data_IF_536241838940
#
_entry.id   IF_536241838940
#
_cell.length_a   1.000
_cell.length_b   1.000
_cell.length_c   1.000
_cell.angle_alpha   90.00
_cell.angle_beta   90.00
_cell.angle_gamma   90.00
#
_symmetry.space_group_name_H-M   'P 1'
#
loop_
_entity.id
_entity.type
_entity.pdbx_description
1 polymer ?
#
# COMPACT_ATOMS: atom_id res chain seq x y z
N UNK A 1 4.94 -9.51 27.37
CA UNK A 1 4.24 -8.95 27.94
C UNK A 1 2.61 -8.52 27.92
N UNK A 2 1.84 -8.14 29.33
CA UNK A 2 0.66 -7.82 29.05
C UNK A 2 -0.31 -8.96 28.95
N UNK A 3 0.21 -10.51 30.06
CA UNK A 3 -0.80 -11.27 30.00
C UNK A 3 -1.28 -12.16 29.01
N UNK A 4 -2.26 -12.65 28.89
CA UNK A 4 -2.70 -14.40 27.95
C UNK A 4 -2.26 -14.04 26.36
N UNK A 5 -2.89 -12.88 26.19
CA UNK A 5 -3.05 -12.03 24.80
C UNK A 5 -2.00 -11.10 24.28
N UNK A 6 -1.00 -10.77 25.11
CA UNK A 6 0.74 -9.99 24.82
C UNK A 6 0.08 -7.93 24.23
N UNK A 7 -0.97 -8.26 24.87
CA UNK A 7 -1.94 -6.90 24.47
C UNK A 7 -0.90 -5.47 24.72
N UNK A 8 -0.15 -5.10 25.49
CA UNK A 8 1.15 -4.60 25.93
C UNK A 8 2.76 -4.68 25.32
N UNK A 9 2.37 -5.99 24.21
CA UNK A 9 3.83 -6.37 23.89
C UNK A 9 4.24 -5.13 22.66
N UNK A 10 3.13 -4.44 21.86
CA UNK A 10 3.69 -3.27 20.77
C UNK A 10 4.37 -2.03 21.91
N UNK A 11 3.89 -1.98 22.79
CA UNK A 11 4.20 -0.86 23.60
C UNK A 11 5.53 -1.20 24.28
N UNK A 12 5.66 -2.35 25.04
CA UNK A 12 7.26 -2.85 25.29
C UNK A 12 7.99 -2.82 24.22
N UNK A 13 7.82 -3.05 23.06
CA UNK A 13 8.44 -2.67 21.69
C UNK A 13 8.86 -1.65 21.48
N UNK A 14 7.78 -0.95 20.96
CA UNK A 14 8.17 0.92 20.62
C UNK A 14 9.20 1.46 22.06
N UNK A 15 8.83 0.99 23.30
CA UNK A 15 9.99 1.38 24.51
C UNK A 15 11.84 0.88 24.38
N UNK A 16 11.53 -0.28 23.96
CA UNK A 16 12.65 -0.93 23.33
C UNK A 16 13.65 -0.56 22.55
N UNK A 17 12.93 0.00 21.29
CA UNK A 17 13.33 0.31 20.04
C UNK A 17 13.78 2.35 20.02
N UNK A 18 13.01 2.71 21.16
CA UNK A 18 13.40 3.92 21.55
C UNK A 18 14.59 4.29 22.77
N UNK A 19 14.93 3.15 23.35
CA UNK A 19 15.92 3.09 24.32
C UNK A 19 17.49 2.64 23.91
N UNK A 20 17.20 1.40 22.20
CA UNK A 20 17.97 0.99 21.56
C UNK A 20 19.26 1.64 20.88
N UNK A 21 20.37 1.92 20.89
CA UNK A 21 21.51 2.26 20.54
C UNK A 21 21.30 2.61 19.00
N UNK A 22 21.47 3.71 18.25
CA UNK A 22 21.34 3.69 16.71
C UNK A 22 22.54 3.71 16.78
N UNK A 23 23.27 2.54 15.91
CA UNK A 23 24.24 2.08 15.33
C UNK A 23 24.63 2.49 14.06
N UNK A 24 25.72 3.48 13.68
CA UNK A 24 25.70 3.63 12.41
C UNK A 24 27.18 3.00 11.63
N UNK A 25 26.96 2.04 10.70
CA UNK A 25 28.34 1.70 9.95
C UNK A 25 29.32 3.35 9.64
N UNK A 26 30.39 2.57 9.52
CA UNK A 26 31.69 3.57 9.88
C UNK A 26 31.40 4.17 7.91
N UNK A 27 31.52 3.39 6.81
CA UNK A 27 31.53 3.44 5.45
C UNK A 27 29.81 4.15 5.12
N UNK A 28 28.57 4.25 5.69
CA UNK A 28 27.73 4.76 5.39
C UNK A 28 27.83 5.98 5.21
N UNK A 29 26.97 6.90 4.29
CA UNK A 29 26.78 7.71 4.03
C UNK A 29 25.52 8.50 4.39
N UNK A 30 26.19 9.70 5.65
CA UNK A 30 25.17 10.18 6.72
C UNK A 30 24.23 10.81 6.43
N UNK A 31 24.06 11.76 5.71
CA UNK A 31 22.91 12.01 5.03
C UNK A 31 21.48 11.40 4.34
N UNK A 32 22.26 10.79 3.06
CA UNK A 32 20.83 9.38 3.13
C UNK A 32 20.28 8.81 4.08
N UNK A 33 21.35 8.10 4.55
CA UNK A 33 21.40 6.94 6.23
C UNK A 33 20.41 7.62 6.86
N UNK A 34 20.07 9.51 6.97
CA UNK A 34 19.49 9.50 8.19
C UNK A 34 18.12 10.42 7.42
N UNK A 35 18.52 10.29 5.91
CA UNK A 35 16.87 10.78 5.22
C UNK A 35 16.02 9.55 4.76
N UNK A 36 16.53 8.07 4.61
CA UNK A 36 15.91 7.82 3.93
C UNK A 36 14.71 6.92 5.05
N UNK A 37 14.85 6.93 5.94
CA UNK A 37 13.83 6.26 7.02
C UNK A 37 12.52 7.44 6.74
N UNK A 38 12.93 8.47 7.08
CA UNK A 38 12.27 10.02 7.37
C UNK A 38 11.05 9.60 5.61
N UNK A 39 11.76 9.69 4.74
CA UNK A 39 11.24 9.76 3.33
C UNK A 39 10.51 8.48 2.87
N UNK A 40 10.59 7.63 3.58
CA UNK A 40 9.40 6.63 3.56
C UNK A 40 8.13 6.89 4.53
N UNK A 41 8.55 7.27 5.51
CA UNK A 41 7.35 7.73 6.68
C UNK A 41 6.27 8.58 6.47
N UNK A 42 6.92 9.45 6.09
CA UNK A 42 6.26 10.70 5.83
C UNK A 42 5.65 10.81 4.83
N UNK A 43 5.68 10.32 3.52
CA UNK A 43 4.88 9.94 2.54
C UNK A 43 3.56 8.93 3.25
N UNK A 44 4.15 7.72 3.13
CA UNK A 44 3.29 6.88 4.08
C UNK A 44 2.01 7.82 5.17
N UNK A 45 2.53 8.39 6.07
CA UNK A 45 1.13 9.45 7.00
C UNK A 45 0.97 10.04 5.77
N UNK A 46 1.22 11.60 5.13
CA UNK A 46 0.48 12.51 5.09
C UNK A 46 -0.85 11.89 3.61
N UNK A 47 -0.03 10.73 3.19
CA UNK A 47 -1.46 10.12 2.23
C UNK A 47 -3.13 9.83 2.89
N UNK A 48 -2.62 9.86 4.00
CA UNK A 48 -4.22 9.76 5.24
C UNK A 48 -4.93 10.47 4.95
N UNK A 49 -4.59 12.13 4.98
CA UNK A 49 -4.80 13.55 4.61
C UNK A 49 -5.75 13.61 3.50
N UNK A 50 -5.74 12.69 2.52
CA UNK A 50 -6.50 12.68 1.09
C UNK A 50 -7.64 11.87 1.75
N UNK A 51 -7.78 10.93 2.20
CA UNK A 51 -9.10 10.33 2.45
C UNK A 51 -9.84 10.65 3.08
N UNK A 52 -11.63 10.54 2.61
CA UNK A 52 -12.79 10.94 3.05
C UNK A 52 -13.22 9.87 3.82
N UNK A 53 -13.20 10.21 5.48
CA UNK A 53 -13.44 9.11 6.70
C UNK A 53 -15.04 8.88 6.87
N UNK A 54 -15.32 10.24 6.77
CA UNK A 54 -17.08 10.64 6.83
C UNK A 54 -17.89 11.42 6.01
N UNK A 55 -18.75 11.69 5.76
CA UNK A 55 -19.62 12.69 5.09
C UNK A 55 -19.03 14.27 5.75
N UNK A 56 -18.23 15.11 4.85
CA UNK A 56 -17.72 16.03 5.08
C UNK A 56 -16.12 16.67 6.19
N UNK A 57 -15.63 15.24 6.34
CA UNK A 57 -14.44 14.89 7.10
C UNK A 57 -13.45 14.24 6.06
N UNK A 58 -12.64 15.29 5.18
CA UNK A 58 -11.91 15.23 4.31
C UNK A 58 -10.51 16.03 5.27
N UNK A 59 -9.31 15.99 5.65
CA UNK A 59 -8.64 16.79 5.73
C UNK A 59 -7.79 17.64 4.74
N UNK A 60 -7.73 17.18 3.91
CA UNK A 60 -7.40 17.96 2.76
C UNK A 60 -7.90 17.50 1.29
N UNK A 61 -8.94 18.08 0.99
CA UNK A 61 -10.24 17.51 -0.47
C UNK A 61 -9.64 18.96 -1.78
N UNK A 62 -9.09 17.48 -2.38
CA UNK A 62 -8.12 18.43 -3.75
C UNK A 62 -9.01 17.67 -4.92
N UNK A 63 -9.46 18.55 -5.63
CA UNK A 63 -9.84 18.13 -7.00
C UNK A 63 -9.25 16.69 -7.92
N UNK A 64 -7.82 16.96 -7.78
CA UNK A 64 -6.73 15.70 -8.22
C UNK A 64 -6.31 14.65 -7.29
N UNK A 65 -7.30 14.62 -5.86
CA UNK A 65 -6.93 13.83 -4.83
C UNK A 65 -6.48 12.38 -5.07
N UNK A 66 -6.76 11.62 -6.14
CA UNK A 66 -6.52 10.14 -6.44
C UNK A 66 -4.81 10.47 -7.40
N UNK A 67 -5.03 11.55 -8.04
CA UNK A 67 -3.55 11.77 -8.18
C UNK A 67 -2.46 12.05 -7.55
N UNK A 68 -2.66 12.86 -6.75
CA UNK A 68 -2.09 13.08 -5.54
C UNK A 68 -1.71 12.19 -4.67
N UNK A 69 -2.53 11.35 -4.59
CA UNK A 69 -2.26 9.89 -3.97
C UNK A 69 -1.63 9.02 -4.39
N UNK A 70 -1.52 8.99 -5.57
CA UNK A 70 -0.29 8.10 -6.57
C UNK A 70 0.99 8.41 -6.27
N UNK A 71 0.74 9.77 -6.43
CA UNK A 71 2.47 10.68 -6.33
C UNK A 71 3.12 10.39 -5.50
N UNK A 72 2.02 10.52 -4.28
CA UNK A 72 2.88 10.47 -2.72
C UNK A 72 3.35 8.94 -2.60
N UNK A 73 2.51 8.16 -3.22
CA UNK A 73 2.58 6.64 -2.74
C UNK A 73 3.93 6.25 -3.49
N UNK A 74 3.65 6.49 -4.70
CA UNK A 74 5.39 6.20 -5.35
C UNK A 74 6.50 7.07 -5.33
N UNK A 75 6.37 7.55 -4.05
CA UNK A 75 7.84 8.18 -3.77
C UNK A 75 8.35 6.91 -3.02
N UNK A 76 7.84 6.24 -2.27
CA UNK A 76 8.37 4.83 -1.46
C UNK A 76 9.23 4.13 -1.83
N UNK A 77 9.39 3.99 -3.30
CA UNK A 77 10.70 3.32 -4.31
C UNK A 77 11.68 3.98 -3.49
N UNK A 78 11.88 5.31 -3.94
CA UNK A 78 13.14 5.65 -3.31
C UNK A 78 13.91 5.74 -2.02
N UNK A 79 13.53 5.51 -1.05
CA UNK A 79 13.61 5.40 0.34
C UNK A 79 14.30 3.98 0.48
N UNK A 80 13.68 3.14 -0.36
CA UNK A 80 14.04 1.46 -0.37
C UNK A 80 15.61 1.38 -0.45
N UNK A 81 15.90 2.17 -1.50
CA UNK A 81 17.02 2.34 -2.89
C UNK A 81 18.02 3.03 -2.00
N UNK A 82 17.79 4.04 -1.49
CA UNK A 82 18.41 5.22 -0.58
C UNK A 82 18.94 4.39 0.65
N UNK A 83 18.34 3.42 1.36
CA UNK A 83 18.39 2.72 2.55
C UNK A 83 19.78 1.60 2.06
N UNK A 84 19.22 0.82 1.03
CA UNK A 84 20.35 0.16 0.49
C UNK A 84 21.44 0.60 0.47
N UNK A 85 21.52 1.45 -0.63
CA UNK A 85 22.70 2.10 -1.21
C UNK A 85 23.83 2.84 0.05
N UNK A 86 23.16 3.54 1.22
CA UNK A 86 23.90 4.12 2.15
C UNK A 86 24.20 3.56 3.24
N UNK A 87 23.60 1.78 2.80
CA UNK A 87 24.47 1.20 4.28
C UNK A 87 26.13 0.81 3.86
N UNK A 88 25.97 1.17 2.52
CA UNK A 88 27.55 0.44 2.04
C UNK A 88 27.58 -1.17 2.32
N UNK A 89 26.45 -1.78 2.18
CA UNK A 89 26.56 -2.89 2.46
C UNK A 89 25.99 -3.85 0.95
N UNK A 90 26.50 -5.08 0.18
CA UNK A 90 25.98 -5.22 -1.40
C UNK A 90 24.67 -6.10 -0.76
N UNK A 91 24.50 -6.57 0.09
CA UNK A 91 23.50 -7.62 0.43
C UNK A 91 22.29 -6.51 0.63
N UNK A 92 22.53 -5.33 1.82
CA UNK A 92 21.26 -4.41 1.44
C UNK A 92 21.21 -3.49 0.15
N UNK A 93 21.92 -3.28 -0.59
CA UNK A 93 21.81 -2.61 -1.75
C UNK A 93 21.17 -3.90 -2.61
N UNK A 94 21.29 -5.04 -2.76
CA UNK A 94 20.91 -5.85 -3.81
C UNK A 94 19.20 -6.24 -2.97
N UNK A 95 19.05 -5.79 -1.51
CA UNK A 95 17.80 -5.99 -1.08
C UNK A 95 16.99 -5.25 -1.71
N UNK A 96 17.69 -3.38 -1.69
CA UNK A 96 17.04 -2.62 -2.11
C UNK A 96 16.60 -2.70 -3.82
N UNK A 97 17.22 -3.32 -4.16
CA UNK A 97 17.09 -3.02 -5.66
C UNK A 97 15.75 -4.55 -6.17
N UNK A 98 15.60 -5.00 -5.55
CA UNK A 98 15.09 -6.34 -5.33
C UNK A 98 13.16 -5.97 -5.15
N UNK A 99 13.50 -5.04 -4.37
CA UNK A 99 12.00 -4.04 -3.80
C UNK A 99 11.63 -2.89 -4.69
N UNK A 100 12.79 -2.26 -5.03
CA UNK A 100 12.58 -1.36 -6.00
C UNK A 100 11.81 -1.98 -7.76
N UNK A 101 12.46 -3.13 -7.67
CA UNK A 101 12.24 -3.78 -9.31
C UNK A 101 10.24 -4.83 -8.89
N UNK A 102 10.30 -4.96 -7.76
CA UNK A 102 9.06 -5.50 -7.14
C UNK A 102 7.82 -4.17 -7.20
N UNK A 103 7.95 -2.80 -6.57
CA UNK A 103 6.92 -2.02 -6.68
C UNK A 103 7.02 -1.41 -7.86
N UNK A 104 7.74 -0.68 -9.07
CA UNK A 104 8.04 -0.42 -10.12
C UNK A 104 6.88 -1.37 -11.08
N UNK A 105 7.01 -2.99 -10.89
CA UNK A 105 6.45 -3.32 -11.48
C UNK A 105 4.47 -3.83 -11.20
N UNK A 106 4.19 -3.44 -9.91
CA UNK A 106 2.92 -3.53 -9.33
C UNK A 106 2.24 -2.15 -9.53
N UNK A 107 2.57 -1.08 -9.29
CA UNK A 107 2.39 0.21 -9.49
C UNK A 107 1.43 0.11 -10.53
N UNK A 108 1.72 0.05 -11.86
CA UNK A 108 1.59 0.09 -12.86
C UNK A 108 -0.02 -0.64 -13.22
N UNK A 109 -0.39 -2.23 -12.46
CA UNK A 109 -1.25 -3.10 -12.68
C UNK A 109 -2.08 -1.84 -11.60
N UNK A 110 -1.47 -1.77 -10.46
CA UNK A 110 -2.39 -1.47 -9.57
C UNK A 110 -3.49 -0.11 -9.94
N UNK A 111 -2.83 0.69 -10.82
CA UNK A 111 -3.50 2.23 -11.19
C UNK A 111 -4.40 1.94 -12.43
N UNK A 112 -3.60 1.17 -13.61
CA UNK A 112 -4.44 0.63 -14.11
C UNK A 112 -6.35 0.28 -13.49
N UNK A 113 -6.11 -0.75 -12.50
CA UNK A 113 -7.05 -1.31 -12.17
C UNK A 113 -8.54 -0.19 -11.62
N UNK A 114 -7.44 0.56 -11.29
CA UNK A 114 -8.41 2.04 -10.69
C UNK A 114 -9.02 2.91 -11.64
N UNK A 115 -8.30 3.25 -12.82
CA UNK A 115 -8.45 3.99 -13.85
C UNK A 115 -10.14 3.42 -14.30
N UNK A 116 -10.49 2.19 -14.24
CA UNK A 116 -11.66 1.81 -14.64
C UNK A 116 -12.30 2.42 -13.45
N UNK A 117 -12.51 2.42 -12.77
CA UNK A 117 -13.00 3.39 -11.50
C UNK A 117 -13.54 4.93 -11.99
N UNK A 118 -12.21 5.45 -12.09
CA UNK A 118 -12.24 6.59 -12.50
C UNK A 118 -13.13 6.74 -13.73
N UNK A 119 -13.03 6.19 -14.37
CA UNK A 119 -14.07 5.93 -15.75
C UNK A 119 -15.07 6.24 -15.92
N UNK A 120 -15.78 5.28 -14.52
CA UNK A 120 -17.16 5.34 -14.29
C UNK A 120 -17.41 6.69 -13.29
N UNK A 121 -16.85 7.25 -12.55
CA UNK A 121 -17.09 7.84 -11.96
C UNK A 121 -16.68 9.68 -12.38
N UNK A 122 -16.07 9.51 -13.80
CA UNK A 122 -15.58 10.75 -14.18
C UNK A 122 -15.24 11.91 -12.99
N UNK A 123 -14.56 11.10 -11.90
CA UNK A 123 -13.86 12.46 -11.13
C UNK A 123 -12.73 11.95 -10.41
N UNK A 124 -11.21 12.73 -10.45
CA UNK A 124 -10.38 11.97 -9.70
C UNK A 124 -10.43 12.19 -8.00
N UNK A 125 -11.68 12.99 -7.56
CA UNK A 125 -11.76 13.63 -6.18
C UNK A 125 -12.26 12.28 -5.41
N UNK A 126 -12.10 11.55 -3.69
CA UNK A 126 -12.26 10.64 -3.61
C UNK A 126 -13.59 10.85 -3.28
N UNK A 127 -13.89 11.78 -2.96
CA UNK A 127 -15.59 12.06 -2.10
C UNK A 127 -15.99 11.75 -2.48
N UNK A 128 -16.37 12.15 -4.57
CA UNK A 128 -16.77 11.87 -5.02
C UNK A 128 -17.25 10.63 -6.03
N UNK A 129 -16.47 9.67 -5.93
CA UNK A 129 -16.10 8.52 -6.14
C UNK A 129 -17.05 7.72 -4.75
N UNK A 130 -16.66 8.01 -3.60
CA UNK A 130 -17.66 7.47 -2.47
C UNK A 130 -19.08 7.87 -2.66
N UNK A 131 -19.77 8.83 -2.94
CA UNK A 131 -20.67 9.57 -2.87
C UNK A 131 -21.40 8.57 -4.63
N UNK A 132 -20.60 8.60 -5.74
CA UNK A 132 -21.15 7.62 -6.48
C UNK A 132 -21.65 6.34 -5.97
N UNK A 133 -20.61 5.53 -5.37
CA UNK A 133 -21.07 4.61 -5.04
C UNK A 133 -22.08 4.09 -3.77
N UNK A 134 -22.73 5.53 -2.88
CA UNK A 134 -23.44 5.37 -2.21
C UNK A 134 -24.79 5.74 -2.82
N UNK A 135 -25.06 6.52 -4.47
CA UNK A 135 -26.31 6.64 -4.99
C UNK A 135 -26.38 4.66 -5.79
N UNK A 136 -25.58 4.38 -6.42
CA UNK A 136 -25.85 3.45 -6.89
C UNK A 136 -24.96 1.78 -6.28
N UNK A 137 -24.68 1.17 -6.68
CA UNK A 137 -23.73 -0.20 -6.47
C UNK A 137 -22.37 0.08 -6.02
N UNK A 138 -21.69 -1.00 -4.79
CA UNK A 138 -20.51 -0.65 -4.86
C UNK A 138 -19.81 -1.43 -5.88
N UNK A 139 -18.67 -0.53 -6.39
CA UNK A 139 -17.64 -1.30 -7.19
C UNK A 139 -17.68 -2.66 -7.17
N UNK A 140 -17.13 -2.97 -6.51
CA UNK A 140 -17.14 -4.28 -6.49
C UNK A 140 -17.57 -5.44 -7.11
N UNK A 141 -19.27 -5.09 -7.22
CA UNK A 141 -19.66 -5.66 -7.95
C UNK A 141 -20.05 -5.08 -9.32
N UNK A 142 -19.71 -4.11 -9.82
CA UNK A 142 -19.39 -3.27 -11.40
C UNK A 142 -18.04 -4.25 -11.71
N UNK A 143 -17.41 -4.12 -11.18
CA UNK A 143 -15.90 -4.26 -11.37
C UNK A 143 -15.25 -5.18 -10.57
N UNK A 144 -15.29 -6.93 -10.68
CA UNK A 144 -15.04 -7.69 -9.83
C UNK A 144 -13.37 -7.89 -10.50
N UNK A 145 -13.44 -7.85 -11.65
CA UNK A 145 -11.65 -7.95 -12.28
C UNK A 145 -10.92 -7.01 -11.99
N UNK A 146 -11.16 -5.65 -11.94
CA UNK A 146 -10.60 -4.51 -11.24
C UNK A 146 -10.44 -5.04 -9.56
N UNK A 147 -11.18 -5.21 -9.20
CA UNK A 147 -10.84 -5.25 -7.63
C UNK A 147 -9.85 -6.67 -7.28
N UNK A 148 -9.64 -7.50 -8.14
CA UNK A 148 -8.87 -8.80 -7.92
C UNK A 148 -7.07 -8.61 -8.42
N UNK A 149 -7.02 -7.67 -9.59
CA UNK A 149 -5.79 -7.35 -9.71
C UNK A 149 -5.52 -6.24 -9.07
N UNK A 150 -6.25 -5.29 -8.60
CA UNK A 150 -6.22 -4.47 -7.26
C UNK A 150 -5.16 -4.92 -6.08
N UNK A 151 -6.14 -5.85 -5.67
CA UNK A 151 -5.51 -6.80 -4.59
C UNK A 151 -4.14 -7.30 -4.68
N UNK A 152 -4.57 -7.63 -5.67
CA UNK A 152 -3.07 -8.25 -6.05
C UNK A 152 -1.78 -7.88 -5.93
N UNK A 153 -2.43 -6.32 -6.62
CA UNK A 153 -1.03 -5.19 -6.81
C UNK A 153 -1.19 -4.77 -5.68
N UNK A 154 -1.99 -4.32 -4.91
CA UNK A 154 -1.87 -4.20 -3.43
C UNK A 154 -1.00 -4.84 -2.13
N UNK A 155 -0.92 -5.87 -2.23
CA UNK A 155 -0.60 -7.04 -1.05
C UNK A 155 0.92 -7.02 -1.93
N UNK A 156 1.42 -7.15 -2.98
CA UNK A 156 2.69 -7.38 -3.84
C UNK A 156 3.59 -5.72 -3.30
N UNK A 157 2.80 -4.43 -3.42
CA UNK A 157 3.20 -3.01 -2.94
C UNK A 157 3.59 -2.99 -1.42
N UNK A 158 2.52 -3.65 -0.65
CA UNK A 158 3.18 -3.86 0.72
C UNK A 158 4.08 -4.84 1.15
N UNK A 159 4.28 -5.38 0.40
CA UNK A 159 5.72 -6.09 0.29
C UNK A 159 5.51 -7.33 1.43
N UNK A 160 4.15 -7.78 1.42
CA UNK A 160 3.74 -9.12 2.09
C UNK A 160 3.56 -10.59 1.58
N UNK A 161 4.00 -11.76 2.59
CA UNK A 161 3.76 -12.55 1.98
C UNK A 161 1.92 -13.34 0.62
N UNK A 162 2.37 -13.39 -0.36
CA UNK A 162 3.25 -14.23 -1.26
C UNK A 162 4.48 -13.22 -1.64
N UNK A 163 4.62 -12.18 -1.38
CA UNK A 163 5.23 -11.21 -2.61
C UNK A 163 6.73 -10.87 -1.79
N UNK A 164 6.45 -11.28 -0.42
CA UNK A 164 7.76 -10.82 0.89
C UNK A 164 9.37 -11.24 0.04
N UNK A 165 9.63 -10.39 -0.57
CA UNK A 165 11.33 -10.53 -0.66
C UNK A 165 12.33 -9.50 0.03
N UNK A 166 11.42 -9.03 0.78
CA UNK A 166 12.45 -8.37 1.57
C UNK A 166 12.41 -9.21 2.86
N UNK A 167 11.69 -9.81 3.63
CA UNK A 167 12.68 -10.45 5.01
C UNK A 167 13.01 -11.94 4.10
N UNK A 168 13.11 -11.83 3.34
CA UNK A 168 13.79 -13.55 2.31
C UNK A 168 15.35 -13.62 3.82
N UNK A 169 15.09 -14.01 4.88
CA UNK A 169 16.19 -14.41 5.75
C UNK A 169 17.26 -15.61 5.24
N UNK A 170 16.91 -16.04 4.18
CA UNK A 170 17.34 -17.18 4.04
C UNK A 170 18.10 -16.74 2.78
N UNK A 171 18.13 -15.72 2.11
CA UNK A 171 18.89 -15.03 0.67
C UNK A 171 19.54 -14.12 1.08
N UNK A 172 19.01 -12.90 1.97
CA UNK A 172 19.57 -11.36 2.40
C UNK A 172 19.10 -10.85 3.36
N UNK A 173 19.37 -12.18 4.24
CA UNK A 173 18.98 -11.30 6.16
C UNK A 173 17.88 -10.43 6.00
N UNK A 174 17.86 -9.12 6.14
CA UNK A 174 16.81 -8.29 6.09
C UNK A 174 16.93 -7.05 5.02
N UNK A 175 17.26 -7.18 4.04
CA UNK A 175 17.41 -6.52 2.82
C UNK A 175 17.72 -5.39 2.87
N UNK A 176 17.29 -4.28 2.58
CA UNK A 176 17.64 -2.67 2.68
C UNK A 176 18.26 -2.23 4.67
N UNK A 177 17.14 -3.09 5.00
CA UNK A 177 17.24 -2.62 6.37
C UNK A 177 18.09 -3.67 7.37
N UNK A 178 19.17 -4.27 6.96
CA UNK A 178 20.26 -5.23 7.22
C UNK A 178 20.98 -4.56 8.82
N UNK A 179 21.26 -2.88 8.35
CA UNK A 179 22.27 -2.10 8.95
C UNK A 179 21.50 -1.30 9.75
N UNK A 180 20.31 -0.98 9.59
CA UNK A 180 19.77 0.06 10.81
C UNK A 180 19.11 -0.83 11.81
N UNK A 181 19.26 0.17 13.24
CA UNK A 181 18.96 -0.09 14.47
C UNK A 181 18.19 0.84 14.78
N UNK A 182 17.76 0.61 16.21
CA UNK A 182 16.94 1.42 16.79
C UNK A 182 15.69 2.06 16.15
N UNK A 183 15.46 3.32 16.69
CA UNK A 183 14.29 4.03 15.66
C UNK A 183 14.30 4.33 14.07
N UNK A 184 15.51 4.49 13.83
CA UNK A 184 15.51 4.12 12.76
C UNK A 184 14.85 3.01 11.78
N UNK A 185 14.90 2.22 12.02
CA UNK A 185 14.93 0.98 11.78
C UNK A 185 13.42 0.65 12.01
N UNK A 186 12.58 1.43 13.21
CA UNK A 186 10.83 1.20 13.79
C UNK A 186 10.57 2.03 12.42
N UNK A 187 10.97 3.23 12.23
CA UNK A 187 10.30 4.07 10.91
C UNK A 187 9.81 3.50 10.20
N UNK A 188 11.23 2.53 9.39
CA UNK A 188 10.86 1.89 8.46
C UNK A 188 9.65 0.84 8.56
N UNK A 189 9.22 0.15 9.81
CA UNK A 189 8.50 -0.52 9.79
C UNK A 189 7.34 -0.05 10.46
N UNK A 190 7.42 0.75 10.59
CA UNK A 190 5.79 1.68 10.51
C UNK A 190 5.39 1.90 9.61
N UNK A 191 5.95 2.57 8.70
CA UNK A 191 5.98 2.54 7.36
C UNK A 191 5.27 1.62 6.44
N UNK A 192 5.94 0.48 6.80
CA UNK A 192 5.13 -0.46 5.93
C UNK A 192 3.72 -0.75 6.42
N UNK A 193 3.38 -0.83 8.02
CA UNK A 193 2.75 -1.03 8.61
C UNK A 193 1.46 0.15 7.70
N UNK A 194 2.08 0.96 7.63
CA UNK A 194 1.37 2.51 6.75
C UNK A 194 0.65 2.22 5.42
N UNK A 195 1.83 1.66 5.22
CA UNK A 195 1.27 1.59 3.69
C UNK A 195 0.43 0.21 3.76
N UNK A 196 0.27 -0.70 4.30
CA UNK A 196 -0.62 -2.20 4.30
C UNK A 196 -1.96 -1.52 4.63
N UNK A 197 -1.77 -0.25 5.87
CA UNK A 197 -3.48 0.39 6.15
C UNK A 197 -3.94 1.29 5.07
N UNK A 198 -2.75 1.66 4.14
CA UNK A 198 -3.49 2.88 3.29
C UNK A 198 -3.78 1.89 2.04
N UNK A 199 -3.19 0.34 1.83
CA UNK A 199 -3.92 -0.18 0.55
C UNK A 199 -5.43 -1.30 1.06
N UNK A 200 -5.43 -0.81 2.41
CA UNK A 200 -7.01 -1.59 2.99
C UNK A 200 -7.88 -0.23 2.83
N UNK A 201 -7.37 0.53 2.86
CA UNK A 201 -8.32 2.32 3.10
C UNK A 201 -8.65 2.49 1.39
N UNK A 202 -7.65 2.42 0.88
CA UNK A 202 -7.60 2.28 -0.94
C UNK A 202 -8.72 1.47 -1.44
N UNK A 203 -8.65 0.22 -1.05
CA UNK A 203 -9.55 -1.15 -1.53
C UNK A 203 -11.51 -0.52 -1.24
N UNK A 204 -10.98 0.14 0.15
CA UNK A 204 -12.38 0.44 1.07
C UNK A 204 -12.94 1.61 0.13
N UNK A 205 -11.97 2.58 0.19
CA UNK A 205 -12.48 3.84 -0.94
C UNK A 205 -13.00 3.64 -2.24
N UNK A 206 -12.47 2.61 -2.66
CA UNK A 206 -12.26 2.61 -4.73
C UNK A 206 -13.34 1.68 -4.97
N UNK A 207 -13.67 0.34 -3.94
CA UNK A 207 -14.40 -0.71 -4.29
C UNK A 207 -15.47 -0.45 -3.46
N UNK A 208 -15.72 -0.62 -1.80
CA UNK A 208 -16.65 -0.81 -0.99
C UNK A 208 -17.59 0.40 -0.56
N UNK A 209 -17.34 1.74 -1.20
CA UNK A 209 -18.11 2.01 -0.86
C UNK A 209 -17.78 3.26 0.41
N UNK A 210 -16.55 2.85 0.72
CA UNK A 210 -15.75 4.20 1.50
C UNK A 210 -17.16 4.22 2.78
N UNK A 211 -17.73 5.36 3.45
CA UNK A 211 -17.95 5.46 4.80
C UNK A 211 -19.68 5.40 4.26
N UNK A 212 -19.74 5.20 3.36
CA UNK A 212 -21.02 4.55 2.81
C UNK A 212 -21.56 3.27 3.57
N UNK A 213 -22.99 3.02 4.34
CA UNK A 213 -23.20 2.08 4.26
C UNK A 213 -24.67 2.25 5.41
N UNK A 214 -25.36 1.26 5.94
CA UNK A 214 -26.72 1.32 6.50
C UNK A 214 -26.61 2.35 7.47
N UNK A 215 -28.09 2.84 7.97
CA UNK A 215 -28.14 4.44 8.70
C UNK A 215 -27.92 4.16 10.45
N UNK A 216 -27.63 2.37 10.83
CA UNK A 216 -27.84 2.45 11.85
C UNK A 216 -26.31 3.09 12.82
N UNK A 217 -25.30 2.94 11.85
CA UNK A 217 -23.95 3.31 12.09
C UNK A 217 -23.91 4.45 11.76
N UNK A 218 -22.66 5.25 12.68
CA UNK A 218 -21.97 6.37 11.76
C UNK A 218 -21.30 6.00 10.50
N UNK A 219 -21.02 7.11 9.60
CA UNK A 219 -20.03 6.86 8.46
C UNK A 219 -18.73 6.12 8.83
N UNK A 220 -17.88 6.50 9.76
CA UNK A 220 -16.54 6.75 9.98
C UNK A 220 -16.38 5.17 10.32
N UNK A 221 -17.49 4.66 10.93
CA UNK A 221 -17.56 3.43 11.81
C UNK A 221 -17.59 2.62 10.83
N UNK A 222 -18.31 2.16 9.61
CA UNK A 222 -18.06 1.81 8.45
C UNK A 222 -17.23 1.67 7.60
N UNK A 223 -16.69 2.68 7.62
CA UNK A 223 -15.29 3.19 6.78
C UNK A 223 -14.21 1.87 7.62
N UNK A 224 -14.17 2.39 8.86
CA UNK A 224 -13.05 1.85 10.32
C UNK A 224 -13.48 0.06 9.97
N UNK A 225 -14.56 -0.10 10.00
CA UNK A 225 -15.13 -1.68 9.93
C UNK A 225 -14.58 -2.02 8.45
N UNK A 226 -14.89 -1.90 7.66
CA UNK A 226 -14.71 -2.40 5.80
C UNK A 226 -12.87 -2.80 5.94
N UNK A 227 -12.63 -1.28 6.42
CA UNK A 227 -10.64 -1.09 6.30
C UNK A 227 -9.96 -2.13 7.61
N UNK A 228 -10.52 -2.52 8.03
CA UNK A 228 -10.37 -3.56 8.99
C UNK A 228 -10.70 -4.55 8.41
N UNK A 229 -11.36 -5.09 8.09
CA UNK A 229 -11.71 -6.35 6.62
C UNK A 229 -11.29 -6.75 5.57
N UNK A 230 -10.72 -5.45 5.57
CA UNK A 230 -9.42 -5.42 4.28
C UNK A 230 -8.07 -6.08 4.96
N UNK A 231 -7.90 -5.01 5.73
CA UNK A 231 -6.68 -5.52 6.41
C UNK A 231 -6.38 -7.50 6.61
N UNK A 232 -7.35 -7.74 7.62
CA UNK A 232 -7.91 -9.09 7.75
C UNK A 232 -7.46 -10.21 6.58
N UNK A 233 -8.61 -9.26 5.22
CA UNK A 233 -8.04 -9.98 4.31
C UNK A 233 -6.33 -10.50 3.87
N UNK A 234 -6.15 -9.15 3.88
CA UNK A 234 -4.42 -9.55 3.45
C UNK A 234 -3.71 -9.88 4.05
N UNK A 235 -4.06 -9.89 5.52
CA UNK A 235 -3.13 -10.89 6.60
C UNK A 235 -3.43 -12.51 6.73
N UNK A 236 -4.92 -12.49 6.44
CA UNK A 236 -5.10 -14.22 5.91
C UNK A 236 -4.45 -14.42 4.77
N UNK A 237 -4.11 -13.49 3.93
CA UNK A 237 -3.47 -14.30 2.31
C UNK A 237 -1.85 -14.15 3.11
N UNK A 238 -1.01 -13.43 3.60
CA UNK A 238 0.01 -13.71 4.38
C UNK A 238 0.23 -15.10 5.20
N UNK A 239 -0.63 -15.39 5.71
CA UNK A 239 -0.64 -17.15 6.77
C UNK A 239 -0.85 -18.20 5.63
N UNK A 240 -1.31 -18.08 4.17
CA UNK A 240 -1.75 -18.95 3.85
C UNK A 240 -1.05 -19.25 2.51
N UNK A 241 -0.39 -18.54 1.82
CA UNK A 241 0.34 -18.52 0.52
C UNK A 241 1.65 -18.80 1.29
N UNK A 242 2.28 -19.62 0.21
CA UNK A 242 3.83 -19.75 0.35
C UNK A 242 4.81 -18.70 -0.57
N UNK A 243 5.79 -18.13 -0.25
CA UNK A 243 6.59 -17.35 -0.82
C UNK A 243 6.49 -17.53 -2.18
N UNK A 244 6.81 -16.69 -3.13
CA UNK A 244 7.28 -16.69 -4.47
C UNK A 244 8.57 -15.96 -4.91
N UNK A 245 9.56 -16.88 -6.03
CA UNK A 245 10.78 -16.35 -6.51
C UNK A 245 10.47 -15.13 -7.09
N UNK A 246 11.65 -13.83 -7.08
CA UNK A 246 11.60 -12.53 -7.91
C UNK A 246 11.04 -12.89 -9.12
N UNK A 247 12.09 -13.82 -10.03
CA UNK A 247 11.85 -14.33 -11.61
C UNK A 247 10.19 -13.89 -11.31
N UNK A 248 9.79 -15.11 -10.81
CA UNK A 248 8.26 -15.25 -10.68
C UNK A 248 7.31 -14.11 -10.59
N UNK A 249 7.49 -13.20 -9.82
CA UNK A 249 6.72 -12.03 -9.37
C UNK A 249 6.97 -10.99 -10.46
N UNK A 250 8.30 -10.63 -10.84
CA UNK A 250 8.66 -10.36 -12.41
C UNK A 250 7.90 -10.37 -13.25
N UNK A 251 7.44 -11.74 -13.75
CA UNK A 251 6.69 -12.49 -14.75
C UNK A 251 5.46 -12.10 -14.44
N UNK A 252 5.04 -12.31 -13.68
CA UNK A 252 3.59 -12.59 -13.39
C UNK A 252 2.91 -10.97 -13.07
N UNK A 253 3.63 -9.81 -12.21
CA UNK A 253 3.45 -8.34 -13.25
C UNK A 253 3.20 -8.21 -14.51
N UNK A 254 4.60 -8.11 -14.93
CA UNK A 254 4.36 -7.42 -16.59
C UNK A 254 3.48 -8.24 -17.37
N UNK A 255 3.89 -9.81 -17.55
CA UNK A 255 2.96 -10.58 -18.67
C UNK A 255 2.13 -10.79 -18.05
N UNK A 256 1.13 -10.83 -17.03
CA UNK A 256 -0.62 -11.27 -16.20
C UNK A 256 -1.21 -10.13 -16.10
N UNK A 257 -0.39 -9.66 -15.28
CA UNK A 257 -1.31 -8.60 -14.59
C UNK A 257 -1.69 -6.96 -15.39
N UNK A 258 0.17 -6.27 -15.84
CA UNK A 258 -0.50 -5.44 -16.45
C UNK A 258 -1.31 -5.66 -17.71
N UNK A 259 -1.29 -6.57 -19.02
CA UNK A 259 -2.34 -6.88 -20.20
C UNK A 259 -3.82 -6.77 -19.46
N UNK A 260 -3.78 -7.85 -18.13
CA UNK A 260 -5.05 -7.86 -17.95
C UNK A 260 -5.53 -6.49 -17.26
N UNK A 261 -5.01 -5.67 -16.51
CA UNK A 261 -5.86 -4.53 -16.10
C UNK A 261 -5.85 -3.22 -17.34
N UNK A 262 -4.92 -3.03 -18.54
CA UNK A 262 -5.50 -2.75 -19.60
C UNK A 262 -6.66 -3.43 -20.17
N UNK A 263 -6.28 -4.29 -20.23
CA UNK A 263 -7.98 -5.40 -20.80
C UNK A 263 -9.21 -4.78 -19.91
N UNK A 264 -9.03 -4.91 -18.77
CA UNK A 264 -10.05 -4.24 -17.66
C UNK A 264 -10.51 -3.34 -18.21
N UNK A 265 -9.78 -2.37 -18.42
CA UNK A 265 -10.04 -0.53 -18.65
C UNK A 265 -10.53 -0.34 -20.39
N UNK A 266 -9.94 -1.11 -21.33
CA UNK A 266 -10.34 -1.07 -22.63
C UNK A 266 -12.25 -1.89 -22.30
N UNK A 267 -12.12 -2.95 -21.40
CA UNK A 267 -13.69 -3.30 -21.44
C UNK A 267 -14.96 -2.50 -20.89
N UNK A 268 -14.03 -2.05 -19.87
CA UNK A 268 -14.97 -0.21 -18.98
C UNK A 268 -15.56 0.17 -20.21
N UNK A 269 -14.13 0.78 -20.67
CA UNK A 269 -15.11 1.82 -21.87
C UNK A 269 -15.56 1.36 -22.96
N UNK A 270 -15.57 0.18 -23.36
CA UNK A 270 -16.71 -0.73 -24.26
C UNK A 270 -17.65 -0.55 -23.91
N UNK A 271 -17.63 -1.01 -22.66
CA UNK A 271 -19.36 -1.23 -21.94
C UNK A 271 -19.64 0.19 -21.38
N UNK A 272 -19.23 1.26 -21.34
CA UNK A 272 -20.08 2.59 -20.92
C UNK A 272 -20.27 3.53 -22.63
N UNK A 273 -19.74 3.19 -23.27
CA UNK A 273 -20.15 3.48 -24.83
C UNK A 273 -21.58 2.75 -25.54
N UNK A 274 -21.58 1.63 -24.71
CA UNK A 274 -22.68 0.26 -25.21
C UNK A 274 -23.54 0.94 -24.37
N UNK A 275 -23.38 1.37 -22.89
CA UNK A 275 -24.43 1.74 -22.14
C UNK A 275 -25.31 3.33 -22.38
N UNK A 276 -24.43 3.58 -23.48
CA UNK A 276 -24.52 5.03 -23.48
C UNK A 276 -24.21 6.36 -22.44
N UNK A 277 -23.15 6.02 -21.20
CA UNK A 277 -22.97 6.25 -20.12
C UNK A 277 -22.01 7.84 -20.02
N UNK A 278 -21.73 7.78 -21.66
CA UNK A 278 -21.12 8.91 -22.06
C UNK A 278 -21.12 10.26 -22.58
#
# INVERSE_FOLDING_TARGET
>A
VGGRFGLLQPVADMLKLMSKEDIMPAGADKVVWALSPALLFVPAALVYALFPFDVGVVLADVNVGVFLLFAISGQAVLPFLMGGYASNNKYSFIGGMRIVGQMLSYEAPLLFSLLGIIMLTGSLRLDDIVQMQAQNYWFIFMQPLAFIIFLIAAVAETNRTPFDLVEGESEIIAGPFTEYSGMRWALFFLAEYANLLTAAILATTFFLGGYSGPSFLPGFVWFGLKAVLMVLLIMWFRWTFPRTRVDQILTFGWKVLVPLSILNVVLTGALMFWFGIV
#
